data_IF_150956177145
#
_entry.id   IF_150956177145
#
_cell.length_a   1.000
_cell.length_b   1.000
_cell.length_c   1.000
_cell.angle_alpha   90.00
_cell.angle_beta   90.00
_cell.angle_gamma   90.00
#
_symmetry.space_group_name_H-M   'P 1'
#
loop_
_entity.id
_entity.type
_entity.pdbx_description
1 polymer ?
#
# COMPACT_ATOMS: atom_id res chain seq x y z
N UNK A 1 -11.46 4.46 -4.83
CA UNK A 1 -11.73 5.83 -4.43
C UNK A 1 -12.21 6.97 -6.04
N UNK A 2 -11.15 7.81 -6.25
CA UNK A 2 -10.43 8.85 -7.17
C UNK A 2 -10.54 7.95 -8.87
N UNK A 3 -10.41 6.87 -9.37
CA UNK A 3 -10.35 6.70 -10.46
C UNK A 3 -8.58 6.38 -11.09
N UNK A 4 -8.08 6.36 -10.09
CA UNK A 4 -6.66 5.98 -10.28
C UNK A 4 -6.62 4.49 -10.67
N UNK A 5 -5.83 3.77 -11.09
CA UNK A 5 -5.46 2.43 -11.29
C UNK A 5 -4.26 1.91 -10.28
N UNK A 6 -4.64 0.54 -10.17
CA UNK A 6 -3.21 -0.35 -9.48
C UNK A 6 -2.30 -0.17 -9.82
N UNK A 7 -1.60 0.44 -10.64
CA UNK A 7 0.02 0.80 -11.15
C UNK A 7 0.28 2.18 -10.99
N UNK A 8 -0.71 2.88 -11.01
CA UNK A 8 -0.58 4.56 -10.63
C UNK A 8 -0.49 4.35 -8.76
N UNK A 9 -1.88 3.49 -8.40
CA UNK A 9 -1.36 4.12 -6.95
C UNK A 9 -0.60 3.86 -6.00
N UNK A 10 0.02 2.67 -6.61
CA UNK A 10 1.66 2.46 -6.18
C UNK A 10 2.89 3.04 -6.41
N UNK A 11 2.62 3.88 -7.93
CA UNK A 11 3.47 4.65 -8.42
C UNK A 11 3.76 6.21 -7.61
N UNK A 12 2.63 6.67 -7.18
CA UNK A 12 2.25 7.82 -6.35
C UNK A 12 2.06 7.43 -5.09
N UNK A 13 1.34 6.19 -4.46
CA UNK A 13 2.07 6.43 -2.89
C UNK A 13 3.85 6.14 -2.72
N UNK A 14 4.32 5.24 -3.50
CA UNK A 14 5.92 5.02 -3.84
C UNK A 14 6.60 6.34 -3.64
N UNK A 15 6.27 7.30 -4.55
CA UNK A 15 6.43 8.39 -5.06
C UNK A 15 6.60 9.64 -3.59
N UNK A 16 5.56 9.59 -3.31
CA UNK A 16 4.99 10.39 -1.85
C UNK A 16 6.18 9.84 -0.71
N UNK A 17 6.05 8.48 -0.51
CA UNK A 17 6.81 7.75 0.36
C UNK A 17 8.73 8.11 0.56
N UNK A 18 9.01 8.27 -1.00
CA UNK A 18 10.69 9.21 -1.36
C UNK A 18 10.60 10.20 -0.59
N UNK A 19 9.51 10.56 -1.49
CA UNK A 19 9.85 12.51 -0.72
C UNK A 19 9.57 12.35 0.39
N UNK A 20 8.97 12.08 1.45
CA UNK A 20 8.98 12.08 2.83
C UNK A 20 10.09 11.44 3.57
N UNK A 21 10.80 10.46 2.41
CA UNK A 21 12.29 9.71 3.00
C UNK A 21 13.52 11.09 3.02
N UNK A 22 13.72 11.50 1.98
CA UNK A 22 13.80 12.69 1.54
C UNK A 22 13.98 14.12 2.03
N UNK A 23 13.13 14.33 2.56
CA UNK A 23 13.04 15.25 3.55
C UNK A 23 13.01 14.88 4.84
N UNK A 24 12.91 14.22 5.37
CA UNK A 24 13.62 13.38 6.35
C UNK A 24 15.27 13.19 6.68
N UNK A 25 15.78 13.38 5.44
CA UNK A 25 17.35 13.15 5.36
C UNK A 25 18.21 14.73 5.05
N UNK A 26 17.32 15.23 4.33
CA UNK A 26 17.16 16.86 4.37
C UNK A 26 17.10 17.73 5.83
N UNK A 27 16.98 17.21 6.48
CA UNK A 27 16.71 17.62 8.20
C UNK A 27 17.59 16.55 8.89
N UNK A 28 18.52 16.04 8.22
CA UNK A 28 19.57 15.38 9.12
C UNK A 28 19.60 14.10 9.78
N UNK A 29 18.18 13.80 9.76
CA UNK A 29 17.41 12.78 9.76
C UNK A 29 18.14 11.32 9.87
N UNK A 30 18.92 10.22 10.28
CA UNK A 30 19.50 9.09 9.74
C UNK A 30 18.08 8.05 9.17
N UNK A 31 18.41 7.67 8.39
CA UNK A 31 17.70 7.11 7.53
C UNK A 31 16.92 6.13 8.49
N UNK A 32 17.05 4.92 9.38
CA UNK A 32 16.79 3.72 10.25
C UNK A 32 16.53 4.11 11.49
N UNK A 33 16.83 5.70 11.61
CA UNK A 33 15.87 5.93 12.78
C UNK A 33 14.05 6.16 12.90
N UNK A 34 13.79 6.52 11.79
CA UNK A 34 12.34 6.94 11.13
C UNK A 34 11.87 5.89 10.20
N UNK A 35 12.56 5.23 8.98
CA UNK A 35 11.55 4.74 8.13
C UNK A 35 11.36 3.30 8.65
N UNK A 36 11.61 2.45 9.80
CA UNK A 36 10.98 1.44 10.29
C UNK A 36 9.34 2.16 11.14
N UNK A 37 9.39 3.14 10.70
CA UNK A 37 7.84 3.87 11.06
C UNK A 37 6.73 4.13 10.22
N UNK A 38 7.66 4.23 8.70
CA UNK A 38 6.60 4.13 8.17
C UNK A 38 5.40 3.58 7.80
N UNK A 39 4.52 3.94 7.19
CA UNK A 39 3.25 3.02 7.12
C UNK A 39 2.68 3.66 5.54
N UNK A 40 1.81 2.35 4.83
CA UNK A 40 1.16 2.94 3.93
C UNK A 40 -0.72 2.77 3.99
N UNK A 41 -1.43 3.47 3.37
CA UNK A 41 -2.44 3.14 3.14
C UNK A 41 -3.21 2.72 1.67
N UNK A 42 -3.30 1.67 1.41
CA UNK A 42 -3.54 1.05 -0.09
C UNK A 42 -5.02 0.71 0.21
N UNK A 43 -5.76 0.68 -1.25
CA UNK A 43 -7.45 -0.03 -1.57
C UNK A 43 -7.25 -1.12 -2.10
N UNK A 44 -8.34 -1.70 -1.82
CA UNK A 44 -8.71 -3.21 -2.68
C UNK A 44 -10.15 -3.06 -3.66
N UNK A 45 -9.80 -3.34 -4.54
CA UNK A 45 -10.84 -3.49 -5.16
C UNK A 45 -11.70 -4.87 -6.04
N UNK A 46 -12.12 -4.58 -7.08
CA UNK A 46 -13.56 -6.10 -7.75
C UNK A 46 -12.06 -6.65 -8.33
N UNK A 47 -10.94 -5.99 -9.06
CA UNK A 47 -10.01 -7.16 -9.75
C UNK A 47 -9.14 -7.97 -8.62
N UNK A 48 -9.85 -8.76 -8.28
CA UNK A 48 -9.00 -9.90 -6.79
C UNK A 48 -7.69 -10.54 -7.48
N UNK A 49 -7.01 -10.96 -8.59
CA UNK A 49 -5.85 -10.71 -9.04
C UNK A 49 -4.93 -9.82 -8.79
N UNK A 50 -5.13 -8.73 -9.36
CA UNK A 50 -4.59 -7.79 -9.44
C UNK A 50 -4.13 -6.87 -8.37
N UNK A 51 -5.37 -6.54 -7.63
CA UNK A 51 -5.07 -6.78 -5.90
C UNK A 51 -3.90 -7.01 -5.16
N UNK A 52 -4.11 -8.24 -5.02
CA UNK A 52 -3.16 -9.68 -4.89
C UNK A 52 -1.73 -9.08 -5.34
N UNK A 53 -1.49 -9.22 -6.79
CA UNK A 53 -0.47 -8.91 -6.91
C UNK A 53 0.30 -7.39 -6.74
N UNK A 54 -0.61 -6.26 -6.94
CA UNK A 54 -0.52 -5.01 -6.39
C UNK A 54 0.26 -4.58 -4.90
N UNK A 55 -0.32 -5.62 -4.11
CA UNK A 55 -0.07 -5.54 -2.53
C UNK A 55 1.71 -6.21 -2.81
N UNK A 56 2.00 -7.35 -2.80
CA UNK A 56 3.02 -7.83 -2.95
C UNK A 56 4.22 -7.12 -3.95
N UNK A 57 3.90 -6.75 -4.99
CA UNK A 57 4.35 -6.11 -5.69
C UNK A 57 4.95 -4.52 -5.27
N UNK A 58 4.26 -4.11 -4.56
CA UNK A 58 4.42 -2.79 -3.63
C UNK A 58 5.69 -3.35 -2.30
N UNK A 59 5.47 -4.25 -1.70
CA UNK A 59 6.39 -4.66 -1.09
C UNK A 59 8.28 -4.56 -1.82
N UNK A 60 7.86 -5.66 -2.84
CA UNK A 60 8.77 -5.63 -3.41
C UNK A 60 9.52 -4.20 -4.04
N UNK A 61 8.98 -3.53 -4.44
CA UNK A 61 9.58 -2.17 -5.05
C UNK A 61 9.63 -1.32 -3.82
N UNK A 62 9.31 -0.89 -3.13
CA UNK A 62 9.43 -0.44 -2.01
C UNK A 62 10.85 -0.81 -1.25
N UNK A 63 10.76 -1.83 -0.84
CA UNK A 63 12.30 -2.53 -0.45
C UNK A 63 13.35 -2.47 -1.12
N UNK A 64 12.91 -2.39 -2.85
CA UNK A 64 13.83 -2.28 -3.60
C UNK A 64 14.83 -0.65 -3.63
N UNK A 65 13.40 0.23 -3.59
CA UNK A 65 13.97 1.57 -3.30
C UNK A 65 14.67 1.84 -2.06
N UNK A 66 14.07 1.33 -0.66
CA UNK A 66 14.89 1.69 0.05
C UNK A 66 16.41 1.21 0.44
N UNK A 67 16.88 0.05 0.03
CA UNK A 67 17.99 -0.60 -0.26
C UNK A 67 19.16 0.23 -1.52
N UNK A 68 18.43 0.33 -2.97
CA UNK A 68 19.59 1.11 -3.76
C UNK A 68 19.08 2.29 -3.66
N UNK A 69 18.57 3.20 -3.31
CA UNK A 69 18.32 4.17 -3.59
C UNK A 69 18.80 5.58 -2.13
N UNK A 70 18.24 4.94 -1.02
CA UNK A 70 18.94 5.26 0.30
C UNK A 70 19.51 4.56 0.82
N UNK A 71 20.15 3.18 0.90
CA UNK A 71 21.09 2.39 1.23
C UNK A 71 20.66 2.24 3.01
N UNK A 72 19.63 2.08 2.80
CA UNK A 72 18.94 1.64 4.30
C UNK A 72 19.47 0.58 4.45
N UNK A 73 19.86 0.31 5.99
CA UNK A 73 21.01 -0.91 6.42
C UNK A 73 20.08 -2.00 7.07
N UNK A 74 19.03 -1.52 8.40
CA UNK A 74 17.77 -2.04 8.64
C UNK A 74 17.01 -2.24 8.05
N UNK A 75 16.91 -4.07 8.56
CA UNK A 75 15.93 -4.46 7.64
C UNK A 75 14.32 -4.66 7.45
N UNK A 76 14.35 -3.90 8.77
CA UNK A 76 12.95 -3.08 9.44
C UNK A 76 12.51 -1.94 8.26
N UNK A 77 13.51 -1.21 7.77
CA UNK A 77 13.69 0.28 7.09
C UNK A 77 12.54 -0.08 6.03
N UNK A 78 12.91 -2.05 5.40
CA UNK A 78 12.46 -1.88 3.78
C UNK A 78 11.12 -2.82 4.02
N UNK A 79 10.58 -2.41 4.84
CA UNK A 79 9.59 -3.51 5.42
C UNK A 79 8.37 -2.50 4.84
N UNK A 80 7.49 -2.68 3.83
CA UNK A 80 6.17 -1.82 3.40
C UNK A 80 4.57 -2.48 4.18
N UNK A 81 5.04 -1.86 5.27
CA UNK A 81 3.46 -1.89 6.15
C UNK A 81 2.54 -1.21 5.50
N UNK A 82 1.54 -1.74 5.61
CA UNK A 82 0.08 -1.41 5.09
C UNK A 82 -1.12 -1.80 5.35
N UNK A 83 -2.29 -0.76 6.17
CA UNK A 83 -3.36 -0.71 6.03
C UNK A 83 -4.13 -1.44 4.41
N UNK A 84 -5.23 -1.80 4.21
CA UNK A 84 -6.00 -2.00 3.39
C UNK A 84 -7.78 -1.46 3.80
N UNK A 85 -7.78 -0.24 2.76
CA UNK A 85 -9.42 -0.18 2.70
C UNK A 85 -10.34 -0.59 1.78
N UNK A 86 -11.22 -1.32 2.07
CA UNK A 86 -11.85 -2.13 0.48
C UNK A 86 -12.33 -0.78 0.22
N UNK A 87 -13.07 -0.73 -1.10
CA UNK A 87 -13.24 0.16 -2.02
C UNK A 87 -14.45 0.64 -2.03
N UNK A 88 -14.61 1.48 -1.43
CA UNK A 88 -15.87 2.57 -0.83
C UNK A 88 -16.50 2.62 -2.46
N UNK A 89 -15.84 3.07 -4.00
CA UNK A 89 -16.23 3.34 -5.37
C UNK A 89 -16.87 2.32 -5.86
N UNK A 90 -16.89 0.80 -5.21
CA UNK A 90 -17.01 -0.49 -5.50
C UNK A 90 -18.98 -0.35 -5.43
N UNK A 91 -19.24 -0.10 -4.82
CA UNK A 91 -20.47 -0.07 -3.71
C UNK A 91 -21.17 0.45 -4.47
N UNK A 92 -22.85 0.29 -4.78
CA UNK A 92 -23.89 0.29 -5.57
C UNK A 92 -24.94 0.21 -4.37
N UNK A 93 -25.70 1.97 -4.84
CA UNK A 93 -27.31 1.76 -3.76
C UNK A 93 -28.44 1.02 -3.87
N UNK A 94 -28.27 0.38 -5.47
CA UNK A 94 -29.13 -0.68 -5.68
C UNK A 94 -28.68 -1.91 -5.31
N UNK A 95 -29.72 -2.93 -4.82
CA UNK A 95 -29.49 -4.39 -3.87
C UNK A 95 -27.93 -4.07 -3.35
N UNK A 96 -28.36 -3.47 -2.22
CA UNK A 96 -27.49 -3.07 -1.52
C UNK A 96 -26.58 -4.54 -0.81
N UNK A 97 -27.44 -5.30 -0.45
CA UNK A 97 -26.91 -6.68 0.40
C UNK A 97 -26.03 -7.14 -0.78
N UNK A 98 -25.67 -7.56 -2.33
CA UNK A 98 -24.80 -7.88 -2.73
C UNK A 98 -23.35 -6.87 -2.60
N UNK A 99 -23.22 -5.70 -2.13
CA UNK A 99 -22.05 -5.88 -1.40
C UNK A 99 -21.66 -5.87 -0.21
N UNK A 100 -22.44 -6.90 0.39
CA UNK A 100 -21.41 -8.04 1.59
C UNK A 100 -20.65 -8.92 0.43
N UNK A 101 -20.95 -9.29 -0.77
CA UNK A 101 -20.17 -10.13 -1.48
C UNK A 101 -19.02 -9.45 -1.89
N UNK A 102 -19.14 -7.82 -2.35
CA UNK A 102 -17.87 -7.51 -2.95
C UNK A 102 -16.94 -7.25 -1.65
N UNK A 103 -17.23 -6.46 -1.11
CA UNK A 103 -16.18 -6.59 0.26
C UNK A 103 -16.07 -7.60 0.82
N UNK A 104 -16.47 -8.74 0.68
CA UNK A 104 -15.92 -10.39 1.21
C UNK A 104 -14.60 -10.15 0.28
N UNK A 105 -14.70 -9.89 -1.14
CA UNK A 105 -14.20 -10.41 -2.25
C UNK A 105 -12.75 -9.56 -1.91
N UNK A 106 -13.02 -8.42 -1.78
CA UNK A 106 -11.85 -7.09 -1.53
C UNK A 106 -11.21 -7.27 -0.28
N UNK A 107 -11.98 -7.53 0.78
CA UNK A 107 -11.13 -8.02 2.21
C UNK A 107 -10.34 -9.33 2.03
N UNK A 108 -10.92 -10.58 0.82
CA UNK A 108 -9.85 -11.52 0.70
C UNK A 108 -8.69 -11.22 0.03
N UNK A 109 -9.02 -10.24 -1.18
CA UNK A 109 -8.00 -9.88 -1.78
C UNK A 109 -6.85 -9.03 -0.81
N UNK A 110 -7.27 -8.32 0.09
CA UNK A 110 -6.41 -7.70 1.42
C UNK A 110 -5.81 -8.86 1.75
N UNK A 111 -6.25 -10.10 2.48
CA UNK A 111 -5.78 -10.71 3.34
C UNK A 111 -4.55 -11.92 2.51
N UNK A 112 -5.07 -12.01 1.11
CA UNK A 112 -4.26 -12.66 0.43
C UNK A 112 -3.05 -11.94 -0.12
N UNK A 113 -3.18 -10.62 -0.16
CA UNK A 113 -2.38 -9.27 -0.45
C UNK A 113 -1.15 -9.83 0.65
N UNK A 114 -1.47 -10.07 1.96
CA UNK A 114 -0.54 -10.29 3.07
C UNK A 114 -0.98 -8.91 3.86
N UNK A 115 -2.26 -8.27 4.24
CA UNK A 115 -2.49 -6.96 4.85
C UNK A 115 -1.89 -6.81 5.95
N UNK A 116 -1.88 -5.99 7.25
CA UNK A 116 -1.37 -5.80 8.48
C UNK A 116 -2.75 -5.46 9.24
N UNK A 117 -3.37 -4.45 8.54
CA UNK A 117 -4.75 -4.14 9.18
C UNK A 117 -5.60 -3.42 8.43
N UNK A 118 -6.91 -4.04 8.46
CA UNK A 118 -8.33 -4.16 7.22
C UNK A 118 -9.52 -3.05 7.90
N UNK A 119 -9.68 -2.74 7.18
CA UNK A 119 -10.88 -1.80 7.10
C UNK A 119 -12.08 -2.23 6.28
#
# INVERSE_FOLDING_TARGET
EQGINAAQEIAFGSAFGIDYVKKGLERRLDIDSFAPRIAFYCSAHLDFFEEIAKLRAARRVWARIMKERFSAKDPRSWKFKFGVHTAGCSLVPQQPLNNIIRVAYEAMAAVLGGVQSLH
#
